data_IF_865112851446
#
_entry.id   IF_865112851446
#
_cell.length_a   1.000
_cell.length_b   1.000
_cell.length_c   1.000
_cell.angle_alpha   90.00
_cell.angle_beta   90.00
_cell.angle_gamma   90.00
#
_symmetry.space_group_name_H-M   'P 1'
#
loop_
_entity.id
_entity.type
_entity.pdbx_description
1 polymer ?
#
# COMPACT_ATOMS: atom_id res chain seq x y z
N UNK A 1 -6.44 13.53 -11.97
CA UNK A 1 -5.39 13.83 -11.31
C UNK A 1 -5.01 12.96 -9.66
N UNK A 2 -4.24 12.62 -9.09
CA UNK A 2 -3.97 11.75 -7.88
C UNK A 2 -3.28 13.03 -7.11
N UNK A 3 -3.37 12.82 -5.88
CA UNK A 3 -2.70 13.55 -4.59
C UNK A 3 -2.39 12.18 -3.24
N UNK A 4 -0.48 12.48 -3.19
CA UNK A 4 -0.64 11.41 -2.23
C UNK A 4 -0.39 12.18 -0.69
N UNK A 5 -1.28 11.77 0.37
CA UNK A 5 -0.83 12.55 1.46
C UNK A 5 0.16 11.78 2.47
N UNK A 6 1.32 12.02 2.63
CA UNK A 6 1.88 11.23 3.15
C UNK A 6 2.51 11.91 4.37
N UNK A 7 2.39 11.49 5.71
CA UNK A 7 2.42 11.52 7.53
C UNK A 7 2.65 10.19 8.24
N UNK A 8 3.44 10.90 9.55
CA UNK A 8 3.82 10.29 10.61
C UNK A 8 2.28 10.64 11.20
N UNK A 9 1.64 9.54 11.91
CA UNK A 9 0.76 9.95 12.76
C UNK A 9 1.58 10.35 14.21
N UNK A 10 0.95 11.03 14.83
CA UNK A 10 0.99 10.79 16.38
C UNK A 10 1.64 12.23 16.89
N UNK A 11 2.27 13.27 15.96
CA UNK A 11 3.07 14.37 15.88
C UNK A 11 1.94 15.49 15.79
N UNK A 12 2.05 16.77 16.18
CA UNK A 12 1.24 17.74 15.82
C UNK A 12 1.13 17.49 14.41
N UNK A 13 1.95 18.00 13.70
CA UNK A 13 2.42 18.58 12.39
C UNK A 13 1.71 17.22 11.48
N UNK A 14 1.92 16.56 11.37
CA UNK A 14 1.30 15.14 10.16
C UNK A 14 -0.09 14.86 10.68
N UNK A 15 -0.29 14.29 12.22
CA UNK A 15 -1.78 14.57 13.05
C UNK A 15 -2.88 15.44 12.29
N UNK A 16 -2.56 16.83 12.38
CA UNK A 16 -3.16 18.15 12.52
C UNK A 16 -3.18 18.88 11.00
N UNK A 17 -2.28 18.41 9.91
CA UNK A 17 -2.27 19.20 8.92
C UNK A 17 -2.84 18.48 7.75
N UNK A 18 -2.73 16.69 7.49
CA UNK A 18 -3.17 15.56 7.13
C UNK A 18 -4.40 16.08 6.47
N UNK A 19 -5.29 15.74 7.40
CA UNK A 19 -6.53 15.91 6.99
C UNK A 19 -7.07 16.92 6.52
N UNK A 20 -6.70 18.14 6.73
CA UNK A 20 -6.88 19.48 5.88
C UNK A 20 -6.49 19.51 4.89
N UNK A 21 -5.47 19.25 4.18
CA UNK A 21 -4.67 18.92 3.07
C UNK A 21 -5.73 17.91 2.24
N UNK A 22 -5.99 17.11 2.76
CA UNK A 22 -6.82 15.64 1.99
C UNK A 22 -8.08 16.67 1.35
N UNK A 23 -8.85 16.61 2.68
CA UNK A 23 -9.63 17.36 2.34
C UNK A 23 -9.77 18.51 0.96
N UNK A 24 -9.05 19.24 0.49
CA UNK A 24 -8.63 20.30 -0.03
C UNK A 24 -8.63 19.83 -1.09
N UNK A 25 -7.85 18.64 -1.38
CA UNK A 25 -7.59 17.71 -2.36
C UNK A 25 -8.88 16.63 -2.69
N UNK A 26 -9.35 16.63 -2.14
CA UNK A 26 -10.95 16.08 -2.48
C UNK A 26 -12.00 17.14 -2.48
N UNK A 27 -11.88 18.51 -2.29
CA UNK A 27 -12.75 19.37 -2.91
C UNK A 27 -12.53 19.60 -4.19
N UNK A 28 -11.31 19.56 -4.47
CA UNK A 28 -10.95 20.00 -6.19
C UNK A 28 -10.55 19.10 -6.53
N UNK A 29 -11.48 17.64 -6.37
CA UNK A 29 -11.80 16.23 -7.15
C UNK A 29 -10.50 15.72 -7.29
N UNK A 30 -10.01 15.70 -7.56
CA UNK A 30 -8.35 15.01 -6.98
C UNK A 30 -8.58 13.45 -6.47
N UNK A 31 -8.24 12.66 -6.64
CA UNK A 31 -7.89 11.07 -6.07
C UNK A 31 -7.18 10.94 -5.26
N UNK A 32 -7.66 11.22 -4.36
CA UNK A 32 -6.91 11.67 -2.43
C UNK A 32 -6.69 10.51 -1.93
N UNK A 33 -4.99 9.99 -2.20
CA UNK A 33 -4.69 8.70 -1.65
C UNK A 33 -3.50 8.98 -0.24
N UNK A 34 -3.93 8.29 1.21
CA UNK A 34 -3.03 8.97 2.33
C UNK A 34 -2.26 7.50 2.30
N UNK A 35 -1.12 8.36 3.09
CA UNK A 35 0.22 6.80 3.13
C UNK A 35 0.64 7.58 4.36
N UNK A 36 0.83 6.67 5.70
CA UNK A 36 0.81 6.86 7.36
C UNK A 36 1.24 5.96 7.69
N UNK A 37 2.25 6.39 8.52
CA UNK A 37 2.66 5.69 9.57
C UNK A 37 1.98 5.96 10.76
N UNK A 38 2.02 4.85 11.60
CA UNK A 38 1.50 4.53 12.64
C UNK A 38 2.78 4.37 13.94
N UNK A 39 3.16 5.31 14.87
CA UNK A 39 3.84 4.71 15.68
C UNK A 39 4.21 3.75 16.50
N UNK A 40 5.18 3.08 17.07
CA UNK A 40 5.00 2.22 18.17
C UNK A 40 4.26 2.37 19.71
N UNK A 41 3.25 1.04 19.58
CA UNK A 41 2.35 1.05 20.85
C UNK A 41 3.33 1.54 22.20
N UNK A 42 4.48 1.21 21.99
CA UNK A 42 5.89 1.50 23.60
C UNK A 42 5.99 3.00 23.53
N UNK A 43 5.04 3.95 22.34
CA UNK A 43 5.53 5.49 22.40
C UNK A 43 4.35 6.38 23.18
N UNK A 44 3.67 5.25 24.13
CA UNK A 44 2.76 5.82 25.11
C UNK A 44 1.40 5.85 24.63
N UNK A 45 0.40 6.03 25.77
CA UNK A 45 -1.01 5.99 25.22
C UNK A 45 -1.49 7.16 24.79
N UNK A 46 -0.66 8.16 25.19
CA UNK A 46 -1.37 9.52 24.85
C UNK A 46 -0.87 10.02 23.12
N UNK A 47 0.00 9.33 23.12
CA UNK A 47 0.70 9.38 21.29
C UNK A 47 -0.60 8.66 20.53
N UNK A 48 -0.73 6.84 20.89
CA UNK A 48 -1.62 6.54 20.52
C UNK A 48 -3.06 7.20 20.24
N UNK A 49 -3.59 7.77 21.11
CA UNK A 49 -4.91 8.25 21.25
C UNK A 49 -4.67 9.77 20.51
N UNK A 50 -3.95 10.11 20.01
CA UNK A 50 -3.51 11.21 18.75
C UNK A 50 -3.67 10.65 17.75
N UNK A 51 -3.04 9.42 17.58
CA UNK A 51 -3.31 8.70 16.14
C UNK A 51 -4.67 8.69 16.34
N UNK A 52 -5.22 7.71 16.63
CA UNK A 52 -5.99 7.20 16.95
C UNK A 52 -7.46 8.26 16.28
N UNK A 53 -7.21 9.20 16.55
CA UNK A 53 -7.87 10.57 16.30
C UNK A 53 -7.44 11.14 15.41
N UNK A 54 -6.26 11.84 15.31
CA UNK A 54 -6.02 12.01 13.22
C UNK A 54 -6.24 10.65 12.44
N UNK A 55 -6.07 9.78 12.51
CA UNK A 55 -6.17 8.69 11.23
C UNK A 55 -7.54 8.77 11.10
N UNK A 56 -8.58 8.56 11.98
CA UNK A 56 -10.33 8.51 12.13
C UNK A 56 -10.56 10.04 11.05
N UNK A 57 -9.86 11.31 11.43
CA UNK A 57 -9.97 12.47 10.85
C UNK A 57 -9.59 12.56 9.45
N UNK A 58 -8.28 11.99 9.09
CA UNK A 58 -8.09 11.84 7.47
C UNK A 58 -8.62 10.76 7.24
N UNK A 59 -9.03 9.73 7.65
CA UNK A 59 -9.92 8.29 6.60
C UNK A 59 -11.38 9.08 6.31
N UNK A 60 -11.59 9.72 6.99
CA UNK A 60 -12.83 11.07 6.43
C UNK A 60 -12.94 11.82 5.03
N UNK A 61 -11.51 12.02 4.98
CA UNK A 61 -11.18 13.01 4.27
C UNK A 61 -10.72 12.32 2.72
N UNK A 62 -9.96 10.82 3.15
CA UNK A 62 -9.45 10.50 1.71
C UNK A 62 -10.51 9.30 0.89
N UNK A 63 -9.82 9.15 -0.50
CA UNK A 63 -10.60 8.08 -1.33
C UNK A 63 -9.89 6.60 -0.80
N UNK A 64 -8.57 6.58 -0.85
CA UNK A 64 -8.01 5.45 0.07
C UNK A 64 -6.77 5.84 1.29
N UNK A 65 -6.55 4.34 1.65
CA UNK A 65 -5.63 4.87 2.97
C UNK A 65 -5.21 3.56 3.32
N UNK A 66 -3.27 4.02 2.89
CA UNK A 66 -2.35 2.86 3.24
C UNK A 66 -1.90 3.12 4.87
N UNK A 67 -2.11 2.47 5.49
CA UNK A 67 -1.87 2.12 7.05
C UNK A 67 0.03 1.45 7.04
N UNK A 68 0.98 2.19 7.21
CA UNK A 68 2.38 1.50 7.66
C UNK A 68 2.33 1.15 9.18
N UNK A 69 1.94 0.06 10.02
CA UNK A 69 1.98 0.14 11.15
C UNK A 69 3.48 -0.54 11.64
N UNK A 70 4.28 0.48 12.35
CA UNK A 70 5.68 0.24 13.21
C UNK A 70 5.84 -1.29 13.37
N UNK A 71 4.82 -1.38 14.67
CA UNK A 71 4.88 -2.34 15.16
C UNK A 71 4.64 -4.01 14.69
N UNK A 72 4.33 -3.54 13.43
CA UNK A 72 4.57 -4.95 12.76
C UNK A 72 5.55 -4.90 11.91
N UNK A 73 6.25 -3.91 11.91
CA UNK A 73 7.24 -3.82 10.71
C UNK A 73 8.36 -4.31 11.90
N UNK A 74 8.64 -4.06 13.59
CA UNK A 74 9.27 -4.47 13.99
C UNK A 74 9.89 -6.16 13.80
N UNK A 75 8.49 -6.88 14.22
CA UNK A 75 8.05 -8.34 14.02
C UNK A 75 9.17 -8.73 12.44
N UNK A 76 9.37 -8.57 11.70
CA UNK A 76 10.14 -8.52 10.28
C UNK A 76 12.18 -7.94 10.55
N UNK A 77 12.16 -7.42 11.26
CA UNK A 77 13.14 -6.42 11.46
C UNK A 77 14.39 -7.41 12.16
N UNK A 78 15.59 -7.47 11.43
CA UNK A 78 16.67 -7.86 12.63
C UNK A 78 16.78 -7.21 13.74
N UNK A 79 16.72 -7.84 14.94
CA UNK A 79 16.79 -7.04 16.09
C UNK A 79 17.90 -6.51 16.63
N UNK A 80 19.05 -7.33 15.65
CA UNK A 80 20.42 -6.36 15.87
C UNK A 80 20.98 -5.12 15.09
N UNK A 81 19.95 -4.96 14.07
CA UNK A 81 19.83 -3.50 13.45
C UNK A 81 19.88 -2.53 14.29
N UNK A 82 20.28 -0.94 13.79
CA UNK A 82 20.53 0.64 14.94
C UNK A 82 19.28 0.91 14.10
N UNK A 83 18.96 1.96 15.17
CA UNK A 83 17.35 2.53 15.18
C UNK A 83 17.53 3.31 13.94
N UNK A 84 18.58 3.97 13.39
CA UNK A 84 19.02 4.84 12.39
C UNK A 84 18.45 3.82 11.01
N UNK A 85 18.93 2.26 10.79
CA UNK A 85 18.42 1.64 9.83
C UNK A 85 17.05 0.90 9.91
N UNK A 86 16.31 1.13 10.98
CA UNK A 86 15.14 0.89 11.16
C UNK A 86 14.46 1.79 10.61
N UNK A 87 14.52 3.06 10.81
CA UNK A 87 14.03 4.09 10.74
C UNK A 87 13.87 4.18 9.11
N UNK A 88 15.32 4.42 8.53
CA UNK A 88 15.57 3.91 6.93
C UNK A 88 14.63 3.35 6.37
N UNK A 89 14.60 2.24 7.02
CA UNK A 89 13.55 0.74 6.29
C UNK A 89 12.29 1.21 6.58
N UNK A 90 11.40 1.68 7.40
CA UNK A 90 9.92 1.95 7.65
C UNK A 90 10.22 3.58 6.48
N UNK A 91 10.55 4.19 6.32
CA UNK A 91 10.73 5.20 5.90
C UNK A 91 10.76 4.74 3.93
N UNK A 92 11.65 3.91 3.79
CA UNK A 92 11.95 3.23 2.58
C UNK A 92 10.57 2.30 1.93
N UNK A 93 9.37 2.01 3.33
CA UNK A 93 8.31 1.44 2.67
C UNK A 93 7.04 2.28 2.48
N UNK A 94 7.55 3.45 2.84
CA UNK A 94 6.16 4.67 2.80
C UNK A 94 6.75 4.88 1.35
N UNK A 95 7.74 5.46 0.95
CA UNK A 95 8.29 5.89 -0.54
C UNK A 95 7.61 5.00 -1.08
N UNK A 96 8.11 3.49 -1.32
CA UNK A 96 8.22 2.09 -2.40
C UNK A 96 6.33 2.09 -2.26
N UNK A 97 5.70 2.40 -1.58
CA UNK A 97 4.24 2.18 -1.60
C UNK A 97 3.68 3.33 -2.30
N UNK A 98 4.09 4.35 -2.33
CA UNK A 98 3.88 5.70 -3.08
C UNK A 98 4.02 5.43 -4.88
N UNK A 99 5.85 5.01 -4.68
CA UNK A 99 6.18 4.70 -5.62
C UNK A 99 4.91 3.48 -6.35
N UNK A 100 4.70 2.14 -5.71
CA UNK A 100 4.03 1.13 -6.40
C UNK A 100 2.42 1.42 -6.90
N UNK A 101 1.95 2.60 -6.08
CA UNK A 101 0.51 3.29 -6.87
C UNK A 101 0.81 4.55 -7.85
N UNK A 102 1.68 5.17 -7.78
CA UNK A 102 2.34 6.01 -9.25
C UNK A 102 2.61 5.32 -10.11
N UNK A 103 3.35 3.99 -10.06
CA UNK A 103 4.00 3.32 -11.51
C UNK A 103 2.78 2.79 -12.45
N UNK A 104 1.74 2.57 -11.17
CA UNK A 104 0.30 1.59 -12.20
C UNK A 104 -0.17 2.99 -12.80
N UNK A 105 -0.03 4.21 -12.82
CA UNK A 105 -0.48 5.54 -13.62
C UNK A 105 0.68 5.85 -15.10
N UNK A 106 1.66 5.75 -14.33
CA UNK A 106 2.53 6.45 -14.60
C UNK A 106 3.51 5.71 -15.83
N UNK A 107 3.72 4.40 -16.03
CA UNK A 107 4.65 3.58 -17.07
C UNK A 107 3.71 2.85 -17.86
N UNK A 108 4.36 2.89 -19.08
CA UNK A 108 3.92 2.18 -20.13
C UNK A 108 3.89 0.90 -19.71
N UNK A 109 2.75 0.55 -19.91
CA UNK A 109 3.08 -1.22 -20.02
C UNK A 109 2.06 -1.77 -21.38
N UNK A 110 2.28 -3.19 -21.52
CA UNK A 110 1.79 -3.44 -23.04
C UNK A 110 0.50 -3.50 -22.73
N UNK A 111 -0.10 -3.72 -21.06
CA UNK A 111 -1.37 -3.37 -20.87
C UNK A 111 -1.80 -2.52 -20.15
N UNK A 112 -1.88 -1.64 -20.24
CA UNK A 112 -2.14 -0.17 -19.16
C UNK A 112 -3.67 -0.55 -18.51
N UNK A 113 -3.30 -0.13 -17.27
CA UNK A 113 -4.62 0.19 -16.50
C UNK A 113 -4.66 1.88 -16.20
N UNK A 114 -6.03 1.95 -16.95
CA UNK A 114 -6.55 3.47 -17.52
C UNK A 114 -6.31 3.98 -15.87
N UNK A 115 -6.40 5.48 -15.81
CA UNK A 115 -6.41 6.17 -14.42
C UNK A 115 -7.99 6.14 -13.92
N UNK A 116 -8.76 5.83 -14.81
CA UNK A 116 -10.36 6.13 -15.02
C UNK A 116 -10.40 4.54 -13.82
N UNK A 117 -9.58 3.49 -14.61
CA UNK A 117 -10.19 2.14 -13.73
C UNK A 117 -9.14 2.08 -11.52
N UNK A 118 -7.96 2.63 -11.85
CA UNK A 118 -7.61 3.07 -11.32
C UNK A 118 -8.35 3.90 -10.17
N UNK A 119 -8.80 5.13 -10.87
CA UNK A 119 -9.54 6.15 -10.12
C UNK A 119 -11.08 5.04 -9.26
N UNK A 120 -11.82 4.33 -10.48
CA UNK A 120 -13.20 3.63 -9.71
C UNK A 120 -12.51 2.97 -8.56
N UNK A 121 -11.55 1.78 -8.78
CA UNK A 121 -10.97 1.41 -7.68
C UNK A 121 -10.88 1.74 -6.31
N UNK A 122 -10.02 3.10 -6.67
CA UNK A 122 -9.65 3.49 -5.53
C UNK A 122 -10.74 4.84 -4.60
N UNK A 123 -11.62 4.78 -5.27
CA UNK A 123 -12.49 6.30 -4.99
C UNK A 123 -13.15 5.48 -3.90
N UNK A 124 -13.21 6.22 -2.37
CA UNK A 124 -14.09 5.53 -1.68
C UNK A 124 -13.68 3.95 -1.14
N UNK A 125 -12.90 3.46 -1.33
CA UNK A 125 -12.15 2.17 -1.12
C UNK A 125 -11.99 2.37 0.45
N UNK A 126 -11.65 2.95 1.39
CA UNK A 126 -11.20 2.63 2.34
C UNK A 126 -9.77 2.83 3.15
N UNK A 127 -9.70 1.44 4.01
CA UNK A 127 -8.43 1.25 4.38
C UNK A 127 -7.90 0.28 3.22
N UNK A 128 -6.93 0.66 2.15
CA UNK A 128 -5.75 -0.60 1.16
C UNK A 128 -4.98 -1.00 1.68
N UNK A 129 -4.10 -2.04 1.04
CA UNK A 129 -2.96 -2.81 1.27
C UNK A 129 -2.23 -2.70 -0.16
N UNK A 130 -1.18 -3.09 0.69
CA UNK A 130 -0.08 -3.25 -0.88
C UNK A 130 1.01 -4.09 -0.42
N UNK A 131 1.55 -5.13 -1.24
CA UNK A 131 2.27 -6.34 -1.07
C UNK A 131 3.27 -5.90 -2.09
N UNK A 132 4.37 -6.08 -2.38
CA UNK A 132 5.80 -5.72 -3.26
C UNK A 132 6.25 -7.37 -3.15
N UNK A 133 6.63 -7.78 -4.39
CA UNK A 133 7.15 -8.85 -4.33
C UNK A 133 7.89 -8.99 -5.94
N UNK A 134 9.22 -9.85 -5.42
CA UNK A 134 9.95 -9.71 -6.81
C UNK A 134 10.58 -11.40 -6.94
N UNK A 135 10.88 -11.71 -8.11
CA UNK A 135 11.11 -13.61 -8.49
C UNK A 135 12.21 -13.40 -9.85
N UNK A 136 12.99 -14.20 -9.75
CA UNK A 136 14.02 -14.56 -11.12
C UNK A 136 14.00 -16.27 -11.26
N UNK A 137 14.51 -16.19 -12.17
CA UNK A 137 14.35 -17.81 -12.67
C UNK A 137 13.20 -18.50 -12.59
N UNK A 138 12.86 -19.66 -12.88
CA UNK A 138 12.18 -20.40 -13.58
C UNK A 138 10.81 -20.63 -12.58
N UNK A 139 10.88 -20.17 -11.34
CA UNK A 139 9.78 -19.95 -10.42
C UNK A 139 9.51 -18.59 -10.13
N UNK A 140 9.80 -17.52 -10.96
CA UNK A 140 9.57 -16.04 -10.59
C UNK A 140 8.54 -15.36 -10.29
N UNK A 141 7.41 -16.23 -10.72
CA UNK A 141 5.97 -15.85 -10.64
C UNK A 141 5.40 -15.97 -9.39
N UNK A 142 5.78 -17.35 -8.87
CA UNK A 142 5.37 -17.94 -7.44
C UNK A 142 6.41 -16.98 -6.82
N UNK A 143 7.91 -17.09 -6.78
CA UNK A 143 8.47 -16.70 -5.54
C UNK A 143 7.93 -14.84 -5.37
N UNK A 144 8.15 -13.98 -6.75
CA UNK A 144 7.59 -12.71 -6.02
C UNK A 144 6.16 -12.71 -5.92
N UNK A 145 5.04 -13.66 -5.74
CA UNK A 145 3.84 -13.44 -5.12
C UNK A 145 3.86 -13.77 -4.10
N UNK A 146 4.59 -14.89 -3.85
CA UNK A 146 5.05 -15.02 -2.29
C UNK A 146 5.47 -14.30 -1.19
N UNK A 147 6.35 -13.13 -1.79
CA UNK A 147 7.17 -12.47 -1.72
C UNK A 147 6.13 -10.99 -1.26
N UNK A 148 5.52 -10.83 -1.92
CA UNK A 148 4.64 -9.97 -2.01
C UNK A 148 3.36 -9.93 -0.89
N UNK A 149 2.43 -11.61 -0.66
CA UNK A 149 1.73 -11.62 0.20
C UNK A 149 2.50 -11.84 1.88
N UNK A 150 3.64 -11.96 1.38
CA UNK A 150 4.39 -11.88 3.09
C UNK A 150 4.68 -10.72 3.56
N UNK A 151 4.24 -9.74 2.99
CA UNK A 151 5.00 -8.48 3.00
C UNK A 151 4.76 -7.78 4.49
N UNK A 152 5.38 -7.55 4.77
CA UNK A 152 4.91 -6.58 6.49
C UNK A 152 3.79 -6.04 6.65
N UNK A 153 3.60 -5.16 5.56
CA UNK A 153 2.24 -4.58 5.52
C UNK A 153 0.79 -5.68 4.93
N UNK A 154 1.08 -6.49 4.59
CA UNK A 154 0.27 -7.50 3.78
C UNK A 154 0.36 -8.53 5.21
N UNK A 155 0.89 -9.35 5.92
CA UNK A 155 1.14 -10.61 7.00
C UNK A 155 -0.21 -9.77 8.02
N UNK A 156 -1.16 -11.30 8.43
CA UNK A 156 -2.06 -11.51 8.83
C UNK A 156 -3.13 -10.33 8.59
N UNK A 157 -2.85 -9.77 7.85
CA UNK A 157 -4.32 -8.85 7.30
C UNK A 157 -5.39 -9.92 6.31
N UNK A 158 -6.81 -10.09 6.66
CA UNK A 158 -7.86 -10.93 6.09
C UNK A 158 -8.20 -10.46 4.81
N UNK A 159 -7.71 -10.76 3.51
CA UNK A 159 -8.14 -10.11 2.49
C UNK A 159 -9.36 -10.71 1.48
N UNK A 160 -10.02 -11.61 2.78
CA UNK A 160 -11.38 -12.42 1.97
C UNK A 160 -12.55 -10.91 2.24
N UNK A 161 -12.86 -10.65 1.15
CA UNK A 161 -14.19 -9.56 0.63
C UNK A 161 -13.50 -8.22 0.29
N UNK A 162 -11.97 -8.60 -0.15
CA UNK A 162 -11.54 -7.06 -1.02
C UNK A 162 -12.34 -6.88 -2.33
N UNK A 163 -12.99 -5.87 -2.13
CA UNK A 163 -13.99 -5.47 -3.40
C UNK A 163 -12.88 -5.16 -4.70
N UNK A 164 -11.48 -4.68 -4.56
CA UNK A 164 -10.44 -4.99 -5.92
C UNK A 164 -9.63 -5.08 -5.57
N UNK A 165 -8.68 -5.62 -6.71
CA UNK A 165 -7.38 -6.52 -6.47
C UNK A 165 -6.71 -5.26 -7.88
N UNK A 166 -6.14 -4.67 -7.78
CA UNK A 166 -4.77 -3.92 -8.64
C UNK A 166 -3.82 -4.69 -8.43
N UNK A 167 -3.16 -5.11 -9.68
CA UNK A 167 -1.87 -6.11 -9.91
C UNK A 167 -1.09 -5.49 -11.45
N UNK A 168 -0.36 -5.02 -10.62
CA UNK A 168 0.96 -4.28 -11.58
C UNK A 168 1.97 -5.44 -12.07
N UNK A 169 2.59 -6.16 -12.91
CA UNK A 169 3.52 -6.95 -13.03
C UNK A 169 4.32 -5.98 -14.22
N UNK A 170 5.56 -6.20 -13.25
CA UNK A 170 6.84 -5.35 -14.03
C UNK A 170 7.92 -6.84 -14.80
N UNK A 171 8.47 -6.62 -15.82
CA UNK A 171 9.38 -7.32 -15.99
C UNK A 171 10.84 -7.48 -16.98
N UNK A 172 11.48 -7.50 -16.98
CA UNK A 172 12.88 -7.33 -17.67
C UNK A 172 12.47 -7.18 -19.20
N UNK A 173 13.04 -6.68 -20.37
CA UNK A 173 12.81 -6.19 -21.73
C UNK A 173 13.06 -7.73 -22.52
N UNK A 174 13.84 -8.68 -22.15
CA UNK A 174 14.46 -9.43 -22.65
C UNK A 174 13.81 -10.92 -22.16
N UNK A 175 12.80 -11.05 -21.22
CA UNK A 175 11.44 -12.56 -21.33
C UNK A 175 10.52 -11.52 -20.26
N UNK A 176 9.38 -11.41 -21.15
CA UNK A 176 8.05 -11.20 -20.99
C UNK A 176 7.34 -11.83 -19.81
N UNK A 177 6.03 -11.64 -19.33
CA UNK A 177 5.31 -12.68 -18.55
C UNK A 177 5.13 -13.36 -19.50
N UNK A 178 4.59 -14.66 -19.52
CA UNK A 178 3.89 -15.94 -19.94
C UNK A 178 2.50 -15.77 -19.35
N UNK A 179 1.56 -16.61 -20.79
CA UNK A 179 0.45 -16.76 -20.06
C UNK A 179 0.57 -17.24 -18.60
N UNK A 180 0.81 -18.59 -18.64
CA UNK A 180 0.76 -19.65 -17.58
C UNK A 180 1.42 -18.52 -16.59
N UNK A 181 2.26 -17.74 -16.21
CA UNK A 181 2.67 -17.01 -14.86
C UNK A 181 1.46 -16.03 -14.76
N UNK A 182 1.07 -15.30 -15.98
CA UNK A 182 -0.11 -14.43 -15.21
C UNK A 182 -1.36 -15.06 -14.90
N UNK A 183 -1.73 -16.12 -15.25
CA UNK A 183 -2.83 -17.15 -14.98
C UNK A 183 -2.56 -17.90 -13.26
N UNK A 184 -1.80 -17.79 -13.00
CA UNK A 184 -0.85 -18.71 -11.69
C UNK A 184 -1.41 -17.18 -10.89
N UNK A 185 -0.46 -15.91 -10.74
CA UNK A 185 -1.17 -14.73 -10.43
C UNK A 185 -2.06 -14.86 -9.76
N UNK A 186 -3.24 -14.42 -10.94
CA UNK A 186 -4.74 -13.65 -10.90
C UNK A 186 -5.26 -15.37 -10.21
N UNK A 187 -5.23 -16.62 -10.80
CA UNK A 187 -5.59 -17.43 -9.67
C UNK A 187 -5.55 -17.59 -8.34
N UNK A 188 -4.43 -17.27 -8.05
CA UNK A 188 -4.14 -17.33 -6.28
C UNK A 188 -4.67 -16.15 -5.86
N UNK A 189 -4.43 -14.82 -6.39
CA UNK A 189 -4.92 -14.05 -5.68
C UNK A 189 -6.30 -13.95 -5.84
N UNK A 190 -7.39 -14.55 -6.35
CA UNK A 190 -8.63 -14.63 -6.32
C UNK A 190 -8.67 -15.67 -5.29
N UNK A 191 -8.34 -16.61 -5.39
CA UNK A 191 -8.07 -17.74 -3.96
C UNK A 191 -8.39 -17.14 -2.97
N UNK A 192 -6.98 -16.03 -2.61
CA UNK A 192 -6.76 -15.18 -1.53
C UNK A 192 -7.98 -14.34 -0.85
N UNK A 193 -8.41 -13.72 -2.15
CA UNK A 193 -9.64 -12.89 -1.85
C UNK A 193 -11.20 -13.37 -1.97
N UNK A 194 -11.47 -14.68 -1.76
CA UNK A 194 -12.72 -15.22 -1.92
C UNK A 194 -13.66 -15.29 -3.23
N UNK A 195 -12.24 -15.01 -4.32
CA UNK A 195 -13.24 -15.14 -5.73
C UNK A 195 -14.00 -13.65 -6.40
N UNK A 196 -14.60 -13.34 -5.04
CA UNK A 196 -15.46 -11.97 -5.30
C UNK A 196 -14.67 -10.65 -5.49
N UNK A 197 -13.76 -10.54 -6.51
CA UNK A 197 -12.81 -9.63 -6.63
C UNK A 197 -12.99 -9.00 -8.12
N UNK A 198 -12.34 -7.70 -8.20
CA UNK A 198 -12.74 -7.23 -9.66
C UNK A 198 -10.57 -6.82 -10.21
N UNK A 199 -10.68 -7.74 -10.46
CA UNK A 199 -9.30 -7.33 -11.21
C UNK A 199 -8.63 -6.82 -12.40
#
# INVERSE_FOLDING_TARGET
EIVFVSAGMGGGTGTGASPIIAKIAKELNALTVAVVTIPESTEGLLRLKSVADGVTKLYNCVDAMLIVNCDMMMNVIDPNWTMERVRAYVDGVLVRSVQAVSQIVSRYAEIQLDFADLRNAMTNSGISYIGIGSGTGPNRAKDALTQALNSPLLRNQDFRGARYVLVNMTFGAKHGVTLREHDFILKSLCQYTGYNVVL
#
